data_IF_215594262679
#
_entry.id   IF_215594262679
#
_cell.length_a   1.000
_cell.length_b   1.000
_cell.length_c   1.000
_cell.angle_alpha   90.00
_cell.angle_beta   90.00
_cell.angle_gamma   90.00
#
_symmetry.space_group_name_H-M   'P 1'
#
loop_
_entity.id
_entity.type
_entity.pdbx_description
1 polymer ?
#
# COMPACT_ATOMS: atom_id res chain seq x y z
N UNK A 1 17.71 92.29 30.28
CA UNK A 1 16.30 93.27 30.11
C UNK A 1 15.80 92.56 31.37
N UNK A 2 14.92 93.25 31.94
CA UNK A 2 14.33 93.77 33.06
C UNK A 2 13.22 92.62 32.33
N UNK A 3 13.69 92.31 33.77
CA UNK A 3 12.29 90.98 34.14
C UNK A 3 11.08 91.35 34.71
N UNK A 4 10.78 92.35 33.82
CA UNK A 4 8.63 92.71 34.09
C UNK A 4 7.96 91.57 34.62
N UNK A 5 8.36 91.34 35.48
CA UNK A 5 6.97 89.43 36.06
C UNK A 5 5.70 90.70 36.33
N UNK A 6 5.42 90.06 35.00
CA UNK A 6 3.56 90.19 35.60
C UNK A 6 3.14 89.71 36.59
N UNK A 7 3.18 90.44 37.51
CA UNK A 7 2.46 89.65 39.00
C UNK A 7 0.90 89.93 38.52
N UNK A 8 0.32 88.66 38.55
CA UNK A 8 -0.77 88.45 39.26
C UNK A 8 -1.42 88.96 39.78
N UNK A 9 -1.82 90.84 40.06
CA UNK A 9 -2.07 91.45 41.41
C UNK A 9 -2.88 90.33 42.01
N UNK A 10 -2.65 89.90 43.17
CA UNK A 10 -3.98 89.28 43.47
C UNK A 10 -4.88 90.34 44.72
N UNK A 11 -4.17 91.59 44.24
CA UNK A 11 -4.22 92.58 45.27
C UNK A 11 -5.82 93.08 44.29
N UNK A 12 -5.73 92.78 43.42
CA UNK A 12 -7.06 92.92 42.49
C UNK A 12 -8.18 92.22 42.42
N UNK A 13 -8.00 91.04 43.57
CA UNK A 13 -8.90 90.36 43.81
C UNK A 13 -10.25 90.61 45.08
N UNK A 14 -8.78 91.67 45.66
CA UNK A 14 -9.80 92.10 46.93
C UNK A 14 -11.01 93.20 46.61
N UNK A 15 -10.60 94.10 45.24
CA UNK A 15 -11.96 94.70 44.25
C UNK A 15 -13.32 93.89 44.35
N UNK A 16 -13.19 92.73 44.46
CA UNK A 16 -14.42 92.08 44.34
C UNK A 16 -15.12 91.80 45.76
N UNK A 17 -14.18 91.05 46.79
CA UNK A 17 -14.25 91.19 48.02
C UNK A 17 -14.92 92.22 48.50
N UNK A 18 -14.60 93.60 48.44
CA UNK A 18 -15.21 94.58 49.15
C UNK A 18 -16.72 95.25 47.93
N UNK A 19 -17.01 94.74 47.27
CA UNK A 19 -18.13 94.30 46.49
C UNK A 19 -19.02 93.83 47.09
N UNK A 20 -18.15 92.23 47.66
CA UNK A 20 -18.82 91.26 48.24
C UNK A 20 -19.42 92.01 49.83
N UNK A 21 -18.71 92.21 50.66
CA UNK A 21 -18.87 93.38 52.03
C UNK A 21 -19.97 94.06 51.64
N UNK A 22 -20.21 94.59 50.43
CA UNK A 22 -21.29 95.96 50.48
C UNK A 22 -22.61 95.12 50.19
N UNK A 23 -22.60 94.14 50.04
CA UNK A 23 -23.83 93.11 49.86
C UNK A 23 -24.68 92.93 51.23
N UNK A 24 -23.84 92.43 52.35
CA UNK A 24 -24.85 92.53 53.77
C UNK A 24 -25.66 93.39 54.16
N UNK A 25 -25.34 94.69 53.86
CA UNK A 25 -26.02 95.85 54.49
C UNK A 25 -27.07 96.29 53.17
N UNK A 26 -27.15 96.14 52.37
CA UNK A 26 -28.34 96.34 51.23
C UNK A 26 -29.68 94.72 51.21
N UNK A 27 -29.01 93.95 51.69
CA UNK A 27 -29.77 92.74 51.94
C UNK A 27 -30.75 92.57 52.39
N UNK A 28 -30.51 93.02 53.91
CA UNK A 28 -31.41 93.30 54.84
C UNK A 28 -32.50 94.22 54.51
N UNK A 29 -32.17 95.68 53.54
CA UNK A 29 -32.86 96.56 53.25
C UNK A 29 -33.59 96.23 52.58
N UNK A 30 -33.42 95.51 51.08
CA UNK A 30 -34.28 95.10 50.38
C UNK A 30 -35.05 93.60 50.65
N UNK A 31 -34.64 93.48 51.10
CA UNK A 31 -35.78 91.65 51.77
C UNK A 31 -36.93 92.22 52.40
N UNK A 32 -36.65 93.15 53.06
CA UNK A 32 -38.08 93.73 53.97
C UNK A 32 -38.74 94.37 53.13
N UNK A 33 -38.41 94.82 51.60
CA UNK A 33 -39.68 95.57 50.78
C UNK A 33 -40.33 94.49 50.43
N UNK A 34 -41.90 95.36 50.52
CA UNK A 34 -42.90 94.50 49.88
C UNK A 34 -44.17 95.48 49.46
N UNK A 35 -45.16 94.89 48.52
CA UNK A 35 -45.59 95.95 47.92
C UNK A 35 -46.94 95.79 48.26
N UNK A 36 -47.91 96.95 49.04
CA UNK A 36 -49.08 96.45 49.67
C UNK A 36 -50.38 96.52 48.54
N UNK A 37 -50.42 95.89 47.46
CA UNK A 37 -51.56 95.98 46.24
C UNK A 37 -51.14 96.98 45.04
N UNK A 38 -52.31 96.62 43.49
CA UNK A 38 -52.09 97.09 42.39
C UNK A 38 -51.87 98.13 42.54
N UNK A 39 -52.41 99.45 43.67
CA UNK A 39 -52.40 100.76 43.43
C UNK A 39 -51.01 101.50 44.11
N UNK A 40 -49.70 100.79 44.36
CA UNK A 40 -49.21 101.07 45.56
C UNK A 40 -47.94 101.11 44.53
N UNK A 41 -48.14 102.82 43.73
CA UNK A 41 -47.23 103.13 43.15
C UNK A 41 -45.79 103.60 43.37
N UNK A 42 -45.77 104.06 44.53
CA UNK A 42 -44.60 104.26 45.55
C UNK A 42 -43.78 103.15 46.14
N UNK A 43 -44.33 102.02 46.41
CA UNK A 43 -43.94 100.59 46.86
C UNK A 43 -43.19 100.18 45.53
N UNK A 44 -44.09 100.00 44.40
CA UNK A 44 -43.24 99.27 43.65
C UNK A 44 -42.40 100.06 42.43
N UNK A 45 -42.22 101.67 42.70
CA UNK A 45 -40.62 101.96 42.50
C UNK A 45 -39.43 101.93 43.04
N UNK A 46 -39.58 102.08 44.25
CA UNK A 46 -38.70 101.17 45.48
C UNK A 46 -38.15 99.77 45.36
N UNK A 47 -38.86 99.16 45.01
CA UNK A 47 -38.81 98.09 44.67
C UNK A 47 -37.99 97.83 43.41
N UNK A 48 -38.58 98.81 42.49
CA UNK A 48 -37.75 98.34 41.32
C UNK A 48 -36.71 99.29 40.60
N UNK A 49 -36.32 100.06 41.80
CA UNK A 49 -34.78 100.81 41.81
C UNK A 49 -33.69 99.93 42.58
N UNK A 50 -34.83 99.13 43.84
CA UNK A 50 -33.66 98.25 44.30
C UNK A 50 -33.30 96.92 43.18
N UNK A 51 -33.99 96.54 42.64
CA UNK A 51 -33.98 95.12 41.72
C UNK A 51 -32.96 95.81 40.37
N UNK A 52 -32.72 96.98 39.93
CA UNK A 52 -32.04 97.43 39.10
C UNK A 52 -30.71 97.79 40.07
N UNK A 53 -31.16 98.15 40.97
CA UNK A 53 -29.57 98.54 41.97
C UNK A 53 -28.71 97.07 41.87
N UNK A 54 -29.21 95.98 42.24
CA UNK A 54 -28.63 94.42 42.69
C UNK A 54 -28.09 94.16 40.70
N UNK A 55 -28.74 94.37 40.06
CA UNK A 55 -28.75 93.74 38.47
C UNK A 55 -27.23 95.05 38.69
N UNK A 56 -27.29 96.24 38.91
CA UNK A 56 -25.88 96.91 38.22
C UNK A 56 -24.83 96.25 39.00
N UNK A 57 -25.13 95.73 40.29
CA UNK A 57 -23.68 95.10 41.26
C UNK A 57 -22.98 94.00 40.48
N UNK A 58 -24.16 93.12 39.86
CA UNK A 58 -24.33 92.05 39.58
C UNK A 58 -23.56 91.89 38.12
N UNK A 59 -23.85 92.86 37.66
CA UNK A 59 -23.25 93.50 36.22
C UNK A 59 -21.56 93.92 36.71
N UNK A 60 -21.64 94.85 37.38
CA UNK A 60 -20.05 95.28 37.65
C UNK A 60 -19.25 94.34 38.19
N UNK A 61 -19.74 93.62 39.15
CA UNK A 61 -18.32 92.39 39.27
C UNK A 61 -18.57 91.06 38.26
N UNK A 62 -19.29 91.37 37.03
CA UNK A 62 -18.96 89.94 36.05
C UNK A 62 -17.88 91.05 35.05
N UNK A 63 -18.21 92.46 34.87
CA UNK A 63 -17.08 93.15 33.94
C UNK A 63 -16.01 93.02 34.25
N UNK A 64 -15.95 92.94 35.72
CA UNK A 64 -14.62 93.34 36.68
C UNK A 64 -13.87 91.39 36.79
N UNK A 65 -14.52 91.00 36.95
CA UNK A 65 -14.26 89.68 36.14
C UNK A 65 -13.84 89.43 34.87
N UNK A 66 -14.35 90.08 33.61
CA UNK A 66 -13.88 89.76 32.20
C UNK A 66 -12.55 90.46 32.32
N UNK A 67 -12.33 91.77 32.53
CA UNK A 67 -11.26 92.45 32.60
C UNK A 67 -9.73 92.08 33.62
N UNK A 68 -10.00 90.87 34.87
CA UNK A 68 -8.82 90.49 35.54
C UNK A 68 -8.84 89.43 34.39
N UNK A 69 -9.61 88.47 33.64
CA UNK A 69 -9.55 87.64 32.76
C UNK A 69 -8.82 87.80 31.53
N UNK A 70 -8.90 89.08 31.23
CA UNK A 70 -8.54 89.60 30.21
C UNK A 70 -7.17 89.35 30.11
N UNK A 71 -6.29 90.06 31.07
CA UNK A 71 -4.62 90.03 31.04
C UNK A 71 -4.66 88.59 30.83
N UNK A 72 -4.63 87.23 31.88
CA UNK A 72 -4.42 86.00 31.79
C UNK A 72 -4.62 85.21 30.77
N UNK A 73 -5.80 85.40 29.81
CA UNK A 73 -6.03 85.30 28.35
C UNK A 73 -4.92 86.13 27.39
N UNK A 74 -4.72 87.12 27.49
CA UNK A 74 -3.70 87.88 26.40
C UNK A 74 -2.22 87.00 27.25
N UNK A 75 -1.58 86.77 28.14
CA UNK A 75 -0.70 86.39 28.58
C UNK A 75 -0.63 85.11 27.77
N UNK A 76 -1.59 84.21 28.33
CA UNK A 76 -1.56 82.34 27.83
C UNK A 76 -1.38 82.48 26.11
N UNK A 77 -2.21 83.28 25.32
CA UNK A 77 -2.12 83.75 24.09
C UNK A 77 -0.66 83.89 23.50
N UNK A 78 -0.06 84.92 24.56
CA UNK A 78 1.59 85.14 24.04
C UNK A 78 2.51 84.40 24.18
N UNK A 79 2.38 83.28 25.31
CA UNK A 79 2.94 82.02 25.64
C UNK A 79 3.54 81.15 24.31
N UNK A 80 1.72 80.83 24.18
CA UNK A 80 1.36 79.77 22.74
C UNK A 80 1.85 80.10 21.73
N UNK A 81 1.68 81.72 21.11
CA UNK A 81 2.29 81.82 20.29
C UNK A 81 4.08 81.93 20.12
N UNK A 82 4.63 82.32 21.21
CA UNK A 82 5.98 81.89 21.60
C UNK A 82 6.63 80.46 21.37
N UNK A 83 5.65 79.94 21.79
CA UNK A 83 5.93 78.41 21.71
C UNK A 83 6.02 77.98 20.63
N UNK A 84 4.49 78.09 19.44
CA UNK A 84 3.95 78.07 18.40
C UNK A 84 5.84 78.48 17.34
N UNK A 85 6.03 79.61 17.94
CA UNK A 85 7.23 80.35 16.79
C UNK A 85 8.61 79.81 16.84
N UNK A 86 8.35 79.40 18.31
CA UNK A 86 10.32 78.12 18.55
C UNK A 86 9.80 76.73 17.89
N UNK A 87 8.63 76.24 17.76
CA UNK A 87 8.33 74.86 17.09
C UNK A 87 8.52 75.54 15.68
N UNK A 88 8.09 76.48 15.23
CA UNK A 88 8.01 76.59 13.51
C UNK A 88 9.72 76.72 13.08
N UNK A 89 10.29 77.11 14.10
CA UNK A 89 12.04 77.20 13.48
C UNK A 89 12.90 76.02 13.91
N UNK A 90 12.15 75.07 14.83
CA UNK A 90 13.02 73.67 15.00
C UNK A 90 12.52 72.29 14.41
N UNK A 91 11.16 72.52 13.78
CA UNK A 91 10.92 71.44 12.72
C UNK A 91 11.58 71.50 11.52
N UNK A 92 11.83 72.44 11.02
CA UNK A 92 12.90 72.24 9.41
C UNK A 92 14.02 71.86 9.70
N UNK A 93 14.70 72.22 10.81
CA UNK A 93 15.92 71.51 11.41
C UNK A 93 15.51 70.07 11.89
N UNK A 94 15.19 69.72 12.27
CA UNK A 94 14.72 68.18 12.96
C UNK A 94 14.46 67.08 11.63
N UNK A 95 13.48 68.23 11.18
CA UNK A 95 13.38 66.95 9.78
C UNK A 95 14.33 67.07 9.14
N UNK A 96 15.59 68.18 8.54
CA UNK A 96 17.04 67.98 8.08
C UNK A 96 17.71 66.73 8.93
N UNK A 97 17.34 66.64 9.95
CA UNK A 97 18.57 66.32 10.59
C UNK A 97 18.07 64.39 10.98
N UNK A 98 16.82 64.59 10.56
CA UNK A 98 16.52 63.28 10.47
C UNK A 98 16.14 62.58 9.18
N UNK A 99 16.24 63.24 8.02
CA UNK A 99 16.81 62.89 6.62
C UNK A 99 18.38 62.50 6.43
N UNK A 100 19.14 63.24 7.05
CA UNK A 100 20.71 62.73 7.15
C UNK A 100 20.76 61.17 8.20
N UNK A 101 20.16 61.19 9.17
CA UNK A 101 19.95 60.06 10.24
C UNK A 101 19.45 59.23 9.40
N UNK A 102 18.32 59.09 8.44
CA UNK A 102 17.63 57.68 8.08
C UNK A 102 18.29 57.19 6.65
N UNK A 103 19.16 58.55 5.86
CA UNK A 103 20.15 58.64 4.87
C UNK A 103 21.40 56.99 5.28
N UNK A 104 21.57 57.80 6.38
CA UNK A 104 23.09 56.90 6.50
C UNK A 104 22.74 55.41 7.41
N UNK A 105 21.43 55.53 8.09
CA UNK A 105 20.53 54.28 8.41
C UNK A 105 19.80 53.14 7.05
N UNK A 106 19.70 54.06 6.09
CA UNK A 106 19.31 53.26 4.94
C UNK A 106 20.85 52.64 3.76
N UNK A 107 21.94 53.39 4.03
CA UNK A 107 23.03 52.95 3.46
C UNK A 107 23.78 51.72 4.37
N UNK A 108 23.43 51.63 5.78
CA UNK A 108 24.21 51.11 6.75
C UNK A 108 23.21 49.05 6.66
N UNK A 109 21.94 49.50 6.58
CA UNK A 109 21.31 49.04 5.92
C UNK A 109 21.74 47.40 4.47
N UNK A 110 21.77 48.88 3.76
CA UNK A 110 22.56 47.90 2.21
C UNK A 110 23.49 47.58 2.43
N UNK A 111 24.91 47.77 3.38
CA UNK A 111 25.86 47.25 3.16
C UNK A 111 25.88 46.45 4.09
N UNK A 112 24.97 46.12 5.37
CA UNK A 112 24.33 44.84 5.80
C UNK A 112 23.98 43.52 4.89
N UNK A 113 22.94 44.07 4.29
CA UNK A 113 22.31 43.19 3.01
C UNK A 113 23.42 42.65 1.97
N UNK A 114 24.10 43.77 1.50
CA UNK A 114 25.37 43.40 0.10
C UNK A 114 26.20 42.38 1.12
N UNK A 115 26.78 42.35 1.90
CA UNK A 115 27.49 41.57 2.85
C UNK A 115 26.81 40.67 3.39
N UNK A 116 25.33 40.21 3.79
CA UNK A 116 24.91 38.59 4.15
C UNK A 116 24.60 38.06 2.84
N UNK A 117 24.17 38.79 1.59
CA UNK A 117 24.44 38.30 0.49
C UNK A 117 25.22 37.59 0.06
N UNK A 118 26.36 38.21 -0.28
CA UNK A 118 28.01 37.89 -0.18
C UNK A 118 28.38 36.54 0.65
N UNK A 119 27.79 36.40 1.74
CA UNK A 119 28.22 35.98 2.96
C UNK A 119 27.43 34.05 2.56
N UNK A 120 26.02 34.81 2.14
CA UNK A 120 24.93 33.61 1.35
C UNK A 120 25.50 32.73 0.44
N UNK A 121 25.66 33.77 -0.85
CA UNK A 121 26.27 33.27 -2.06
C UNK A 121 27.38 32.18 -1.98
N UNK A 122 28.54 32.96 -0.98
CA UNK A 122 29.12 32.27 -0.88
C UNK A 122 29.55 30.68 0.01
N UNK A 123 28.49 30.54 0.44
CA UNK A 123 28.27 29.55 1.55
C UNK A 123 27.30 28.20 0.51
N UNK A 124 26.75 29.11 -0.77
CA UNK A 124 25.50 28.25 -1.27
C UNK A 124 26.54 27.39 -2.31
N UNK A 125 27.79 28.37 -2.95
CA UNK A 125 28.95 28.14 -4.07
C UNK A 125 29.60 26.96 -3.18
N UNK A 126 30.09 27.05 -2.01
CA UNK A 126 30.68 26.33 -1.31
C UNK A 126 29.74 24.90 -0.91
N UNK A 127 28.45 24.99 -0.76
CA UNK A 127 28.10 23.59 -0.98
C UNK A 127 27.65 23.05 -2.22
N UNK A 128 27.38 23.67 -3.10
CA UNK A 128 26.89 23.21 -4.94
C UNK A 128 28.09 21.99 -5.13
N UNK A 129 29.39 23.01 -4.69
CA UNK A 129 31.15 22.14 -4.70
C UNK A 129 30.74 21.19 -4.18
N UNK A 130 30.39 21.06 -2.87
CA UNK A 130 30.76 19.57 -2.00
C UNK A 130 30.03 18.87 -2.45
N UNK A 131 28.46 19.24 -3.08
CA UNK A 131 27.03 18.48 -3.08
C UNK A 131 27.80 17.88 -4.88
N UNK A 132 28.29 17.90 -5.40
CA UNK A 132 28.72 17.81 -6.81
C UNK A 132 29.39 16.41 -6.67
N UNK A 133 30.19 16.50 -5.76
CA UNK A 133 31.03 15.55 -5.27
C UNK A 133 30.44 14.34 -4.78
N UNK A 134 29.10 14.29 -4.00
CA UNK A 134 28.15 13.42 -3.48
C UNK A 134 28.98 13.57 -2.10
N UNK A 135 28.76 14.36 -1.64
CA UNK A 135 29.91 14.44 0.11
C UNK A 135 28.36 15.42 0.95
N UNK A 136 28.33 14.71 2.01
CA UNK A 136 27.40 15.14 2.70
C UNK A 136 27.97 16.22 3.80
N UNK A 137 27.41 17.28 4.11
CA UNK A 137 27.91 18.75 4.49
C UNK A 137 26.62 19.43 5.62
N UNK A 138 26.86 19.67 6.64
CA UNK A 138 26.41 20.49 7.26
C UNK A 138 26.70 21.95 7.21
N UNK A 139 25.55 22.84 7.25
CA UNK A 139 25.46 23.96 6.48
C UNK A 139 26.12 24.83 7.54
N UNK A 140 26.00 24.72 8.44
CA UNK A 140 26.61 25.60 9.76
C UNK A 140 28.21 25.54 9.81
N UNK A 141 29.00 24.63 9.65
CA UNK A 141 29.88 24.25 9.30
C UNK A 141 30.61 24.57 8.57
N UNK A 142 30.14 24.87 6.95
CA UNK A 142 30.45 25.32 5.50
C UNK A 142 30.79 27.07 5.98
N UNK A 143 29.47 27.55 6.43
CA UNK A 143 29.79 29.20 6.53
C UNK A 143 30.96 29.49 7.14
N UNK A 144 31.09 28.79 8.36
CA UNK A 144 32.32 29.15 9.49
C UNK A 144 33.62 29.44 8.80
N UNK A 145 33.51 28.55 7.63
CA UNK A 145 34.73 27.65 7.22
C UNK A 145 35.99 29.06 6.83
N UNK A 146 37.11 29.15 6.41
CA UNK A 146 37.91 30.22 6.29
C UNK A 146 38.17 29.50 4.93
N UNK A 147 38.44 30.45 3.69
CA UNK A 147 38.43 29.79 2.51
C UNK A 147 39.69 28.86 2.01
N UNK A 148 41.10 29.23 3.27
CA UNK A 148 41.72 28.03 3.32
C UNK A 148 41.14 26.94 3.91
N UNK A 149 40.54 26.63 4.59
CA UNK A 149 40.06 25.18 5.39
C UNK A 149 38.84 24.72 4.23
N UNK A 150 38.28 25.92 3.72
CA UNK A 150 37.33 25.11 2.85
C UNK A 150 38.28 24.79 1.17
N UNK A 151 39.10 25.01 0.96
CA UNK A 151 39.72 24.36 -0.01
C UNK A 151 40.42 23.29 -0.30
N UNK A 152 40.86 23.28 1.16
CA UNK A 152 41.58 21.75 1.57
C UNK A 152 41.08 20.72 1.80
N UNK A 153 39.15 20.94 2.68
CA UNK A 153 38.40 19.98 2.45
C UNK A 153 37.86 19.98 1.24
N UNK A 154 37.62 20.32 0.10
CA UNK A 154 37.07 20.29 -1.21
C UNK A 154 37.85 19.37 -1.83
N UNK A 155 39.86 20.15 -1.45
CA UNK A 155 40.58 18.83 -2.27
C UNK A 155 40.70 17.01 -1.39
N UNK A 156 40.37 17.06 -0.47
CA UNK A 156 40.62 16.00 0.47
C UNK A 156 38.92 15.08 -0.27
N UNK A 157 38.08 15.81 -0.37
CA UNK A 157 36.46 14.97 -0.83
C UNK A 157 36.65 14.92 -2.26
N UNK A 158 37.53 15.60 -3.25
CA UNK A 158 37.39 15.48 -4.50
C UNK A 158 38.26 14.35 -4.52
N UNK A 159 39.43 14.09 -4.04
CA UNK A 159 40.25 12.79 -3.95
C UNK A 159 39.46 11.30 -3.52
N UNK A 160 38.59 11.54 -2.08
CA UNK A 160 37.83 10.68 -1.67
C UNK A 160 37.13 9.94 -2.92
N UNK A 161 36.34 11.04 -3.38
CA UNK A 161 35.20 10.80 -4.55
C UNK A 161 35.82 10.06 -5.65
N UNK A 162 37.10 10.74 -6.20
CA UNK A 162 37.89 9.86 -7.55
C UNK A 162 38.30 8.66 -7.22
N UNK A 163 38.45 8.21 -5.77
CA UNK A 163 39.33 6.68 -5.54
C UNK A 163 37.89 5.93 -5.48
N UNK A 164 36.38 6.47 -5.10
CA UNK A 164 35.18 6.11 -4.77
C UNK A 164 34.93 5.37 -6.02
N UNK A 165 35.23 6.31 -7.05
CA UNK A 165 34.32 6.20 -8.57
C UNK A 165 35.53 5.53 -9.09
N UNK A 166 36.88 5.08 -9.04
CA UNK A 166 37.90 4.54 -10.00
C UNK A 166 37.52 3.09 -9.11
N UNK A 167 37.03 3.17 -7.73
CA UNK A 167 36.66 1.47 -7.27
C UNK A 167 35.67 1.19 -7.53
N UNK A 168 34.56 1.87 -8.17
CA UNK A 168 33.11 1.29 -8.71
C UNK A 168 33.39 1.21 -10.36
N UNK A 169 34.13 2.04 -11.09
CA UNK A 169 34.54 1.08 -12.18
C UNK A 169 35.20 -0.18 -12.31
N UNK A 170 36.19 -0.28 -11.33
CA UNK A 170 36.84 -1.52 -11.39
C UNK A 170 36.06 -2.68 -11.26
N UNK A 171 34.98 -2.33 -9.56
CA UNK A 171 34.22 -3.42 -9.88
C UNK A 171 32.91 -3.77 -10.68
N UNK A 172 32.70 -2.50 -11.53
CA UNK A 172 31.58 -3.10 -12.75
C UNK A 172 32.52 -4.01 -13.72
N UNK A 173 33.87 -3.47 -13.67
CA UNK A 173 35.14 -4.03 -14.93
C UNK A 173 34.92 -5.61 -14.40
N UNK A 174 35.13 -5.67 -13.17
CA UNK A 174 35.47 -7.42 -12.60
C UNK A 174 34.04 -8.02 -12.93
N UNK A 175 32.85 -7.59 -12.03
CA UNK A 175 31.77 -8.00 -12.48
C UNK A 175 31.50 -8.09 -13.79
N UNK A 176 31.65 -7.57 -14.58
CA UNK A 176 32.02 -7.42 -16.29
C UNK A 176 32.43 -9.06 -17.29
N UNK A 177 33.45 -8.90 -16.59
CA UNK A 177 34.82 -10.02 -16.89
C UNK A 177 34.17 -11.09 -15.95
N UNK A 178 33.83 -11.25 -15.37
CA UNK A 178 32.69 -12.33 -14.07
C UNK A 178 31.84 -12.73 -15.06
N UNK A 179 30.90 -12.20 -15.33
CA UNK A 179 29.65 -12.41 -16.01
C UNK A 179 29.84 -12.83 -17.59
N UNK A 180 30.76 -12.46 -18.13
CA UNK A 180 31.46 -13.28 -19.32
C UNK A 180 32.03 -14.42 -19.15
N UNK A 181 32.92 -14.28 -18.18
CA UNK A 181 33.65 -15.95 -17.83
C UNK A 181 32.13 -17.07 -17.67
N UNK A 182 31.30 -16.57 -16.91
CA UNK A 182 30.03 -17.73 -16.24
C UNK A 182 29.23 -17.64 -17.42
N UNK A 183 29.23 -16.77 -18.34
CA UNK A 183 28.21 -16.84 -19.77
C UNK A 183 29.19 -18.27 -20.52
N UNK A 184 30.14 -17.70 -20.81
CA UNK A 184 31.02 -18.87 -21.53
C UNK A 184 31.19 -20.08 -21.00
N UNK A 185 31.15 -20.90 -19.25
CA UNK A 185 31.38 -21.60 -18.84
C UNK A 185 29.92 -22.35 -19.02
N UNK A 186 28.71 -21.38 -18.80
CA UNK A 186 27.33 -21.91 -18.79
C UNK A 186 27.17 -22.55 -20.44
N UNK A 187 27.55 -21.87 -21.62
CA UNK A 187 27.52 -22.16 -22.61
C UNK A 187 28.10 -23.82 -23.60
N UNK A 188 29.42 -23.82 -22.80
CA UNK A 188 29.93 -24.62 -22.58
C UNK A 188 29.06 -26.03 -22.34
N UNK A 189 28.92 -25.96 -20.66
CA UNK A 189 27.97 -26.98 -19.86
C UNK A 189 26.80 -27.44 -20.81
N UNK A 190 26.21 -26.06 -21.55
CA UNK A 190 24.90 -26.79 -21.96
C UNK A 190 25.23 -27.41 -23.46
N UNK A 191 26.26 -26.70 -24.14
CA UNK A 191 26.98 -27.96 -25.22
C UNK A 191 27.18 -29.19 -25.16
N UNK A 192 27.64 -29.39 -23.84
CA UNK A 192 28.21 -30.88 -23.48
C UNK A 192 26.83 -31.94 -22.97
N UNK A 193 26.01 -30.54 -22.36
CA UNK A 193 24.10 -31.77 -21.79
C UNK A 193 23.69 -32.00 -23.21
N UNK A 194 23.65 -31.47 -24.43
CA UNK A 194 23.37 -31.80 -25.97
C UNK A 194 23.66 -32.52 -26.50
N UNK A 195 25.18 -32.21 -26.24
CA UNK A 195 26.03 -33.59 -26.49
C UNK A 195 25.46 -35.12 -25.97
N UNK A 196 25.77 -35.56 -24.85
CA UNK A 196 25.33 -36.23 -24.04
C UNK A 196 23.86 -36.75 -24.33
N UNK A 197 23.00 -35.61 -23.96
CA UNK A 197 21.72 -36.42 -24.11
C UNK A 197 21.67 -36.55 -25.96
N UNK A 198 21.69 -35.84 -26.77
CA UNK A 198 22.18 -36.39 -27.75
C UNK A 198 22.61 -37.97 -27.76
N UNK A 199 23.45 -38.61 -27.54
CA UNK A 199 24.23 -39.62 -27.20
C UNK A 199 23.47 -40.50 -26.59
N UNK A 200 22.82 -40.09 -25.46
CA UNK A 200 21.73 -40.80 -24.63
C UNK A 200 20.52 -41.27 -25.27
N UNK A 201 20.03 -40.38 -26.12
CA UNK A 201 19.34 -40.41 -26.73
C UNK A 201 19.29 -41.85 -28.63
N UNK A 202 20.18 -41.42 -29.04
CA UNK A 202 20.88 -42.09 -30.42
C UNK A 202 21.13 -43.87 -29.47
N UNK A 203 21.65 -44.15 -28.47
CA UNK A 203 21.28 -45.31 -27.13
C UNK A 203 20.25 -45.92 -27.28
N UNK A 204 19.03 -45.29 -26.63
CA UNK A 204 17.78 -45.45 -26.58
C UNK A 204 17.14 -45.92 -27.83
N UNK A 205 17.56 -45.55 -28.89
CA UNK A 205 17.10 -45.17 -30.43
C UNK A 205 17.01 -46.88 -31.02
N UNK A 206 18.63 -46.80 -30.48
CA UNK A 206 19.48 -48.14 -30.70
C UNK A 206 19.15 -49.05 -30.07
N UNK A 207 18.81 -49.39 -28.90
CA UNK A 207 18.70 -50.60 -28.23
C UNK A 207 16.79 -50.73 -27.95
N UNK A 208 15.85 -49.94 -28.46
CA UNK A 208 14.93 -50.03 -28.55
C UNK A 208 14.56 -50.68 -29.94
N UNK A 209 15.27 -50.25 -31.54
CA UNK A 209 15.32 -50.81 -32.51
C UNK A 209 16.12 -52.35 -32.44
N UNK A 210 16.79 -52.51 -31.62
CA UNK A 210 17.11 -53.82 -31.15
C UNK A 210 16.27 -54.47 -30.52
N UNK A 211 15.44 -54.23 -29.93
CA UNK A 211 14.54 -55.19 -28.88
C UNK A 211 13.47 -55.39 -29.64
N UNK A 212 12.96 -54.21 -30.88
CA UNK A 212 12.06 -54.37 -32.05
C UNK A 212 12.48 -55.73 -32.75
N UNK A 213 13.56 -55.59 -32.89
CA UNK A 213 13.90 -56.59 -33.72
C UNK A 213 13.79 -58.30 -33.10
N UNK A 214 14.64 -57.94 -31.75
CA UNK A 214 14.45 -59.46 -31.46
C UNK A 214 13.03 -59.83 -30.90
N UNK A 215 11.75 -58.88 -30.63
CA UNK A 215 10.31 -58.85 -30.58
C UNK A 215 9.66 -59.70 -31.45
N UNK A 216 10.13 -59.37 -32.59
CA UNK A 216 9.58 -59.55 -34.30
C UNK A 216 10.77 -60.76 -34.38
N UNK A 217 11.50 -61.14 -34.80
CA UNK A 217 12.32 -62.59 -34.39
C UNK A 217 11.40 -63.82 -33.32
N UNK A 218 11.30 -63.20 -32.22
CA UNK A 218 10.85 -64.12 -31.57
C UNK A 218 9.16 -64.62 -31.44
N UNK A 219 8.53 -63.74 -32.36
CA UNK A 219 7.13 -63.48 -32.40
C UNK A 219 6.84 -64.29 -33.96
N UNK A 220 8.25 -64.45 -34.58
CA UNK A 220 8.09 -65.11 -35.93
C UNK A 220 8.73 -66.83 -35.59
N UNK A 221 9.29 -67.10 -34.48
CA UNK A 221 9.30 -68.46 -34.30
C UNK A 221 8.42 -69.03 -33.69
N UNK A 222 7.80 -68.08 -32.58
CA UNK A 222 6.17 -68.28 -32.23
C UNK A 222 5.43 -69.01 -33.22
N UNK A 223 5.23 -68.04 -34.05
CA UNK A 223 4.21 -68.05 -35.59
C UNK A 223 4.32 -69.39 -35.80
N UNK A 224 5.22 -69.46 -36.31
CA UNK A 224 6.50 -71.04 -36.99
C UNK A 224 5.79 -71.94 -36.26
N UNK A 225 6.13 -72.24 -34.26
CA UNK A 225 6.44 -73.31 -33.58
C UNK A 225 4.72 -73.53 -33.51
N UNK A 226 4.14 -72.48 -33.39
CA UNK A 226 2.21 -72.73 -33.68
C UNK A 226 1.65 -73.01 -34.46
N UNK A 227 2.27 -72.75 -36.18
CA UNK A 227 1.98 -73.56 -37.12
C UNK A 227 2.22 -75.50 -37.39
N UNK A 228 3.05 -75.22 -36.80
CA UNK A 228 3.53 -76.54 -36.73
C UNK A 228 2.65 -77.80 -35.29
N UNK A 229 2.60 -77.31 -33.92
CA UNK A 229 1.88 -77.43 -33.20
C UNK A 229 0.58 -77.86 -33.94
N UNK A 230 -0.04 -76.63 -35.19
CA UNK A 230 -0.88 -77.04 -35.51
C UNK A 230 -1.37 -78.12 -36.49
N UNK A 231 -0.24 -78.20 -37.19
CA UNK A 231 0.23 -79.11 -38.12
C UNK A 231 -0.13 -80.70 -37.36
N UNK A 232 0.58 -80.79 -36.43
CA UNK A 232 0.60 -81.81 -35.85
C UNK A 232 -0.51 -82.23 -34.80
N UNK A 233 -1.09 -81.36 -34.21
CA UNK A 233 -2.88 -81.59 -33.57
C UNK A 233 -3.75 -81.80 -34.60
N UNK A 234 -3.59 -81.28 -35.69
CA UNK A 234 -4.53 -81.73 -37.60
C UNK A 234 -4.22 -82.79 -37.52
N UNK A 235 -2.66 -83.49 -37.90
CA UNK A 235 -2.74 -84.78 -38.16
C UNK A 235 -3.27 -86.04 -36.84
N UNK A 236 -2.92 -85.64 -35.64
CA UNK A 236 -3.06 -86.75 -34.68
C UNK A 236 -5.12 -86.78 -34.49
N UNK A 237 -5.79 -85.55 -35.04
CA UNK A 237 -7.05 -85.50 -35.51
C UNK A 237 -7.45 -86.73 -36.41
N UNK A 238 -6.88 -86.14 -36.95
CA UNK A 238 -7.18 -87.32 -38.33
C UNK A 238 -6.98 -88.43 -38.22
N UNK A 239 -5.56 -88.84 -37.53
CA UNK A 239 -5.17 -90.49 -36.89
C UNK A 239 -6.27 -90.82 -35.76
N UNK A 240 -6.81 -89.77 -34.56
CA UNK A 240 -7.68 -90.12 -33.84
C UNK A 240 -9.02 -90.52 -34.67
N UNK A 241 -9.51 -90.08 -35.64
CA UNK A 241 -10.75 -90.23 -36.22
C UNK A 241 -11.21 -91.34 -37.28
N UNK A 242 -9.62 -91.93 -37.67
CA UNK A 242 -9.32 -92.82 -38.14
C UNK A 242 -9.52 -94.22 -36.88
N UNK A 243 -8.53 -94.52 -36.40
CA UNK A 243 -8.75 -94.64 -35.16
C UNK A 243 -10.68 -94.86 -34.51
N UNK A 244 -11.10 -93.78 -34.84
CA UNK A 244 -12.85 -93.81 -34.05
C UNK A 244 -13.20 -94.75 -35.25
N UNK A 245 -13.40 -94.72 -36.65
CA UNK A 245 -14.15 -95.26 -37.28
C UNK A 245 -13.47 -96.46 -37.40
N UNK A 246 -12.41 -97.14 -37.10
CA UNK A 246 -12.21 -98.85 -36.98
C UNK A 246 -12.61 -99.32 -35.75
N UNK A 247 -12.39 -98.40 -34.60
CA UNK A 247 -13.11 -98.95 -33.50
C UNK A 247 -14.66 -99.17 -33.25
N UNK A 248 -15.44 -98.28 -34.16
CA UNK A 248 -16.75 -98.46 -34.69
C UNK A 248 -17.06 -99.26 -35.42
N UNK A 249 -16.09 -99.70 -36.31
CA UNK A 249 -16.15 -100.90 -37.47
C UNK A 249 -15.81 -102.49 -36.72
N UNK A 250 -15.18 -101.97 -36.08
CA UNK A 250 -14.63 -103.73 -34.78
C UNK A 250 -15.87 -104.06 -34.13
N UNK A 251 -16.26 -103.17 -33.62
CA UNK A 251 -17.62 -102.68 -32.57
C UNK A 251 -18.91 -103.08 -33.37
N UNK A 252 -18.83 -102.91 -33.99
CA UNK A 252 -20.24 -103.54 -35.22
C UNK A 252 -20.22 -104.91 -35.76
N UNK A 253 -18.57 -104.51 -36.35
CA UNK A 253 -18.37 -106.80 -36.27
C UNK A 253 -18.13 -107.47 -34.86
N UNK A 254 -18.05 -107.14 -33.57
CA UNK A 254 -18.31 -107.55 -32.72
C UNK A 254 -19.92 -108.01 -32.05
N UNK A 255 -20.29 -107.02 -32.47
CA UNK A 255 -21.79 -106.64 -31.95
C UNK A 255 -22.67 -107.84 -33.07
N UNK A 256 -22.09 -107.74 -34.21
CA UNK A 256 -23.07 -108.74 -35.34
C UNK A 256 -22.47 -110.29 -34.94
N UNK A 257 -21.05 -110.64 -34.72
CA UNK A 257 -20.94 -111.84 -33.94
C UNK A 257 -21.70 -112.58 -32.53
N UNK A 258 -22.09 -111.16 -31.68
CA UNK A 258 -22.37 -111.54 -30.24
C UNK A 258 -24.15 -112.00 -31.07
N UNK A 259 -24.68 -111.32 -31.88
CA UNK A 259 -25.97 -111.38 -32.33
C UNK A 259 -26.00 -112.70 -32.85
N UNK A 260 -25.05 -113.30 -33.55
CA UNK A 260 -25.02 -114.26 -34.78
C UNK A 260 -25.28 -115.55 -33.33
N UNK A 261 -24.14 -115.29 -31.93
CA UNK A 261 -23.98 -116.67 -30.88
C UNK A 261 -25.22 -116.16 -30.35
N UNK A 262 -26.15 -115.04 -30.00
CA UNK A 262 -26.86 -115.28 -29.04
C UNK A 262 -28.41 -115.92 -30.02
N UNK A 263 -28.22 -116.13 -31.36
CA UNK A 263 -29.45 -116.19 -32.01
C UNK A 263 -29.15 -118.04 -32.76
N UNK A 264 -28.33 -118.77 -32.00
CA UNK A 264 -27.97 -119.91 -32.08
C UNK A 264 -28.31 -121.23 -31.34
N UNK A 265 -28.56 -120.16 -30.00
CA UNK A 265 -28.86 -121.17 -28.52
C UNK A 265 -30.55 -120.42 -28.24
N UNK A 266 -31.10 -120.82 -28.56
CA UNK A 266 -32.58 -120.85 -28.09
C UNK A 266 -33.25 -122.16 -28.88
N UNK A 267 -34.07 -122.90 -28.24
CA UNK A 267 -35.67 -123.12 -27.73
C UNK A 267 -36.03 -124.02 -26.40
N UNK A 268 -37.14 -124.05 -26.02
CA UNK A 268 -38.23 -122.81 -26.64
C UNK A 268 -39.03 -122.72 -24.86
N UNK A 269 -39.74 -121.69 -24.82
CA UNK A 269 -41.32 -120.97 -23.93
C UNK A 269 -41.49 -122.12 -22.90
N UNK A 270 -41.68 -121.13 -21.78
CA UNK A 270 -42.45 -121.02 -20.59
C UNK A 270 -43.12 -119.32 -20.27
N UNK A 271 -45.05 -119.49 -19.96
CA UNK A 271 -45.70 -118.37 -19.64
C UNK A 271 -45.12 -118.45 -18.02
N UNK A 272 -45.21 -117.37 -17.35
CA UNK A 272 -45.52 -116.72 -16.20
C UNK A 272 -45.01 -115.31 -15.85
N UNK A 273 -46.54 -114.85 -15.39
CA UNK A 273 -46.71 -113.54 -15.73
C UNK A 273 -47.00 -112.73 -14.20
N UNK A 274 -46.38 -111.71 -13.74
CA UNK A 274 -46.77 -110.48 -12.88
C UNK A 274 -46.07 -109.90 -12.77
N UNK A 275 -47.14 -108.32 -12.85
CA UNK A 275 -46.86 -107.05 -11.89
C UNK A 275 -45.93 -106.77 -11.60
N UNK A 276 -45.07 -105.72 -11.69
CA UNK A 276 -45.99 -104.48 -11.68
C UNK A 276 -44.97 -103.16 -11.99
N UNK A 277 -45.24 -102.37 -13.03
CA UNK A 277 -44.91 -101.22 -12.70
C UNK A 277 -45.50 -99.96 -11.49
N UNK A 278 -44.85 -99.17 -11.29
CA UNK A 278 -45.38 -97.73 -12.86
C UNK A 278 -44.27 -96.58 -12.73
N UNK A 279 -43.49 -96.00 -13.32
CA UNK A 279 -44.27 -94.68 -14.14
C UNK A 279 -43.62 -93.49 -13.86
N UNK A 280 -43.23 -92.80 -15.33
CA UNK A 280 -43.49 -91.29 -15.78
C UNK A 280 -42.24 -90.66 -14.71
N UNK A 281 -41.71 -89.96 -16.02
CA UNK A 281 -41.72 -88.42 -16.46
C UNK A 281 -40.49 -87.69 -16.16
N UNK A 282 -39.70 -86.72 -16.50
CA UNK A 282 -40.25 -85.66 -17.18
C UNK A 282 -39.74 -84.32 -16.69
N UNK A 283 -39.03 -83.75 -17.75
CA UNK A 283 -38.71 -82.60 -17.24
C UNK A 283 -37.71 -81.37 -16.06
N UNK A 284 -37.69 -80.30 -16.74
CA UNK A 284 -36.44 -79.36 -15.78
C UNK A 284 -35.23 -79.60 -15.49
N UNK A 285 -34.25 -78.54 -16.25
CA UNK A 285 -33.45 -77.78 -15.60
C UNK A 285 -34.68 -77.20 -14.22
N UNK A 286 -33.39 -76.98 -12.92
CA UNK A 286 -32.79 -75.85 -13.02
C UNK A 286 -31.17 -75.84 -11.72
N UNK A 287 -30.79 -75.36 -11.70
CA UNK A 287 -29.95 -73.96 -10.86
C UNK A 287 -29.45 -74.95 -9.61
N UNK A 288 -27.78 -75.80 -9.97
CA UNK A 288 -27.10 -74.94 -8.38
C UNK A 288 -26.34 -74.46 -8.47
N UNK A 289 -26.27 -72.98 -8.03
CA UNK A 289 -25.75 -72.11 -7.45
C UNK A 289 -25.31 -72.21 -6.09
N UNK A 290 -23.83 -72.47 -5.60
CA UNK A 290 -23.62 -71.50 -4.86
C UNK A 290 -21.74 -71.33 -4.91
N UNK A 291 -21.47 -69.77 -4.97
CA UNK A 291 -20.60 -69.38 -4.19
C UNK A 291 -19.28 -69.31 -4.17
N UNK A 292 -18.76 -68.76 -5.22
CA UNK A 292 -17.35 -67.33 -4.61
C UNK A 292 -16.67 -66.33 -5.87
N UNK A 293 -17.58 -66.01 -6.01
CA UNK A 293 -17.65 -63.94 -6.02
C UNK A 293 -16.46 -63.86 -5.06
N UNK A 294 -15.54 -63.09 -5.09
CA UNK A 294 -15.12 -62.27 -4.62
C UNK A 294 -13.24 -63.24 -3.47
N UNK A 295 -12.61 -63.51 -3.70
CA UNK A 295 -11.00 -63.38 -3.21
C UNK A 295 -9.77 -62.67 -4.05
N UNK A 296 -10.30 -61.79 -5.27
CA UNK A 296 -8.88 -61.25 -5.70
C UNK A 296 -8.79 -59.61 -4.78
N UNK A 297 -9.50 -59.71 -3.41
CA UNK A 297 -9.41 -58.39 -2.67
C UNK A 297 -8.53 -58.77 -1.17
N UNK A 298 -7.91 -59.87 -1.10
CA UNK A 298 -7.28 -60.08 -0.03
C UNK A 298 -5.40 -60.34 -0.72
N UNK A 299 -5.21 -59.71 -0.88
CA UNK A 299 -3.97 -59.98 -1.61
C UNK A 299 -3.16 -57.88 -1.99
N UNK A 300 -3.83 -57.48 -1.59
CA UNK A 300 -3.56 -55.68 -1.41
C UNK A 300 -3.39 -55.28 0.03
N UNK A 301 -3.92 -56.47 1.06
CA UNK A 301 -3.50 -55.95 2.83
C UNK A 301 -2.74 -56.75 3.20
N UNK A 302 -1.37 -56.99 2.82
CA UNK A 302 -0.03 -57.40 3.34
C UNK A 302 1.05 -56.44 2.72
N UNK A 303 0.51 -55.17 2.44
CA UNK A 303 1.34 -53.90 2.01
C UNK A 303 1.69 -52.49 2.76
N UNK A 304 0.15 -52.65 3.74
CA UNK A 304 -0.03 -51.46 4.08
C UNK A 304 -0.25 -51.19 5.59
N UNK A 305 0.96 -51.91 6.53
CA UNK A 305 0.80 -52.13 7.73
C UNK A 305 2.32 -51.49 8.54
N UNK A 306 3.31 -51.10 7.08
CA UNK A 306 4.59 -50.90 7.39
C UNK A 306 4.96 -49.26 6.70
N UNK A 307 4.21 -48.55 6.01
CA UNK A 307 4.81 -47.48 5.61
C UNK A 307 3.32 -45.99 6.17
N UNK A 308 3.00 -45.23 6.60
CA UNK A 308 2.17 -44.20 6.45
C UNK A 308 1.95 -43.36 5.29
N UNK A 309 1.71 -43.53 4.29
CA UNK A 309 2.00 -42.66 3.83
C UNK A 309 0.90 -42.68 2.47
N UNK A 310 -0.64 -41.59 3.06
CA UNK A 310 -1.57 -41.33 2.44
C UNK A 310 -1.79 -41.62 0.70
N UNK A 311 -0.74 -41.00 0.30
CA UNK A 311 -0.57 -40.38 -1.29
C UNK A 311 -0.41 -41.75 -2.27
N UNK A 312 -0.29 -43.18 -1.91
CA UNK A 312 -0.20 -44.27 -2.93
C UNK A 312 -1.39 -45.10 -2.76
N UNK A 313 -2.72 -44.37 -1.53
CA UNK A 313 -3.71 -45.02 -1.81
C UNK A 313 -4.45 -44.24 -2.34
N UNK A 314 -4.25 -43.02 -3.06
CA UNK A 314 -5.56 -42.45 -3.90
C UNK A 314 -4.63 -42.61 -5.13
N UNK A 315 -3.86 -43.04 -5.80
CA UNK A 315 -2.79 -43.25 -6.66
C UNK A 315 -3.78 -44.29 -7.05
N UNK A 316 -3.90 -45.54 -6.20
CA UNK A 316 -4.51 -46.58 -6.71
C UNK A 316 -5.44 -46.90 -7.16
N UNK A 317 -6.59 -46.08 -6.44
CA UNK A 317 -8.26 -46.14 -6.41
C UNK A 317 -8.69 -45.26 -7.81
N UNK A 318 -7.49 -44.34 -8.23
CA UNK A 318 -7.63 -43.94 -9.23
C UNK A 318 -7.42 -44.23 -10.55
N UNK A 319 -6.31 -45.36 -10.18
CA UNK A 319 -6.34 -46.43 -11.45
C UNK A 319 -7.47 -47.23 -11.49
N UNK A 320 -7.83 -48.10 -10.59
CA UNK A 320 -8.88 -49.00 -10.71
C UNK A 320 -10.34 -48.28 -11.13
N UNK A 321 -10.59 -46.84 -11.14
CA UNK A 321 -11.79 -46.42 -11.20
C UNK A 321 -11.24 -46.04 -12.97
N UNK A 322 -10.41 -45.70 -12.99
CA UNK A 322 -10.12 -45.62 -14.76
C UNK A 322 -10.30 -47.04 -15.45
N UNK A 323 -9.88 -48.11 -14.73
CA UNK A 323 -9.66 -49.30 -15.40
C UNK A 323 -11.31 -49.95 -15.85
N UNK A 324 -12.33 -49.22 -14.74
CA UNK A 324 -13.96 -49.65 -14.36
C UNK A 324 -14.73 -49.23 -15.69
N UNK A 325 -14.29 -47.66 -16.08
CA UNK A 325 -14.87 -46.90 -16.85
C UNK A 325 -14.46 -47.36 -18.31
N UNK A 326 -13.24 -47.96 -18.21
CA UNK A 326 -12.54 -48.48 -19.70
C UNK A 326 -13.63 -49.69 -20.08
N UNK A 327 -13.64 -50.28 -18.85
CA UNK A 327 -14.68 -51.82 -19.03
C UNK A 327 -16.17 -51.60 -19.59
N UNK A 328 -16.44 -50.73 -18.91
CA UNK A 328 -18.24 -50.08 -19.09
C UNK A 328 -18.29 -49.50 -20.51
N UNK A 329 -17.39 -48.67 -20.93
CA UNK A 329 -17.52 -48.41 -22.14
C UNK A 329 -17.53 -49.81 -23.43
N UNK A 330 -16.71 -50.48 -23.39
CA UNK A 330 -16.25 -51.69 -23.83
C UNK A 330 -17.31 -52.83 -24.13
N UNK A 331 -18.53 -52.76 -23.46
CA UNK A 331 -19.29 -53.78 -23.44
C UNK A 331 -20.81 -52.91 -23.50
N UNK A 332 -20.69 -51.31 -23.98
CA UNK A 332 -21.98 -50.93 -24.36
C UNK A 332 -22.07 -50.50 -25.69
N UNK A 333 -21.27 -50.61 -26.57
CA UNK A 333 -21.03 -50.22 -28.20
C UNK A 333 -20.40 -51.58 -28.73
N UNK A 334 -21.34 -52.98 -29.12
CA UNK A 334 -21.44 -53.62 -29.64
C UNK A 334 -22.97 -53.48 -30.04
N UNK A 335 -23.50 -52.97 -31.62
CA UNK A 335 -24.30 -53.18 -32.19
C UNK A 335 -25.39 -54.11 -32.10
N UNK A 336 -25.87 -54.71 -31.76
CA UNK A 336 -27.25 -55.65 -31.53
C UNK A 336 -27.84 -55.30 -33.01
N UNK A 337 -28.28 -56.37 -34.23
CA UNK A 337 -28.73 -56.39 -35.38
C UNK A 337 -29.58 -55.44 -36.00
#
# INVERSE_FOLDING_TARGET
MSDSILTLDVSSISSIDDIKKSIDPVRDKYLSLKINGVDDKAGFKEVHEARMHCRKIRTSVENKRKELKAVALEYGRSVDAAAKSVAELIAPIEDHLNGEEMAIKREQDRIKAEEQQRQEKRTEDRINALTSIGATVNMALVKNLSDGEFESLLAMERKAHSEREEARKKREEEEAAERERIAKERAEIEQKQREIEAQIQAEREAREAEQKKRDEEERNRIIEERKRIEEERERLRIEKEQLEVERIRIEAETAEAERIEAEKNMPPATDEFKDSGPVLSGDTMPGMCHALCLDIASKVRIVSESCGNDHVIEMVFSLLTEASDILDRSINSMPVD
#
